data_IF_444454185044
#
_entry.id   IF_444454185044
#
_cell.length_a   1.000
_cell.length_b   1.000
_cell.length_c   1.000
_cell.angle_alpha   90.00
_cell.angle_beta   90.00
_cell.angle_gamma   90.00
#
_symmetry.space_group_name_H-M   'P 1'
#
loop_
_entity.id
_entity.type
_entity.pdbx_description
1 polymer ?
#
# COMPACT_ATOMS: atom_id res chain seq x y z
N UNK A 1 46.59 -4.17 0.75
CA UNK A 1 45.50 -3.00 1.52
C UNK A 1 44.34 -2.58 0.34
N UNK A 2 43.50 -2.90 0.29
CA UNK A 2 42.29 -2.62 -0.41
C UNK A 2 42.27 -0.96 -0.28
N UNK A 3 41.82 0.10 -0.16
CA UNK A 3 41.27 1.60 0.41
C UNK A 3 39.52 1.22 0.28
N UNK A 4 39.45 1.64 1.06
CA UNK A 4 37.74 1.96 1.25
C UNK A 4 36.98 2.94 0.32
N UNK A 5 36.71 2.40 -0.60
CA UNK A 5 35.93 3.32 -1.74
C UNK A 5 35.34 4.26 -0.81
N UNK A 6 35.02 5.65 -1.23
CA UNK A 6 34.37 6.35 -0.24
C UNK A 6 32.78 6.62 -1.15
N UNK A 7 31.74 6.04 -0.48
CA UNK A 7 30.39 6.04 -0.45
C UNK A 7 29.74 7.07 -1.65
N UNK A 8 30.40 7.96 -2.35
CA UNK A 8 30.40 9.08 -3.39
C UNK A 8 30.55 8.01 -4.45
N UNK A 9 31.97 7.53 -4.53
CA UNK A 9 32.47 6.70 -5.67
C UNK A 9 31.49 5.58 -6.00
N UNK A 10 31.56 4.62 -4.89
CA UNK A 10 30.49 3.79 -4.92
C UNK A 10 28.66 4.00 -5.42
N UNK A 11 27.90 5.24 -5.02
CA UNK A 11 27.25 5.76 -5.73
C UNK A 11 26.82 6.44 -7.02
N UNK A 12 28.49 6.65 -7.89
CA UNK A 12 29.03 6.86 -8.77
C UNK A 12 28.73 5.80 -9.50
N UNK A 13 29.54 4.58 -9.12
CA UNK A 13 29.46 3.77 -9.96
C UNK A 13 28.54 2.65 -10.22
N UNK A 14 27.08 2.81 -9.14
CA UNK A 14 26.22 2.38 -9.21
C UNK A 14 25.09 3.46 -10.65
N UNK A 15 25.61 3.95 -10.39
CA UNK A 15 24.56 5.14 -11.83
C UNK A 15 25.09 4.75 -13.44
N UNK A 16 23.92 4.92 -14.15
CA UNK A 16 24.21 4.40 -15.45
C UNK A 16 25.01 4.77 -16.34
N UNK A 17 25.81 6.17 -15.97
CA UNK A 17 26.74 6.78 -16.67
C UNK A 17 26.99 7.01 -18.03
N UNK A 18 26.08 7.26 -18.41
CA UNK A 18 25.49 8.35 -19.90
C UNK A 18 25.34 9.64 -20.10
N UNK A 19 25.76 10.16 -18.55
CA UNK A 19 25.86 11.49 -18.82
C UNK A 19 25.12 12.56 -19.76
N UNK A 20 24.13 11.99 -19.53
CA UNK A 20 22.64 12.71 -20.59
C UNK A 20 21.81 13.46 -20.21
N UNK A 21 22.07 14.32 -19.03
CA UNK A 21 21.54 15.83 -19.05
C UNK A 21 19.64 15.39 -18.30
N UNK A 22 19.11 14.08 -18.42
CA UNK A 22 18.08 14.25 -18.52
C UNK A 22 17.45 14.13 -16.78
N UNK A 23 18.24 14.07 -16.13
CA UNK A 23 17.92 14.44 -14.68
C UNK A 23 18.55 15.91 -14.32
N UNK A 24 18.75 17.19 -15.19
CA UNK A 24 19.08 18.63 -15.15
C UNK A 24 20.72 18.54 -14.55
N UNK A 25 21.27 17.62 -14.54
CA UNK A 25 23.02 17.46 -14.23
C UNK A 25 23.71 16.96 -15.50
N UNK A 26 24.60 18.01 -15.72
CA UNK A 26 25.53 17.53 -17.10
C UNK A 26 25.85 16.16 -16.83
N UNK A 27 26.66 15.86 -15.71
CA UNK A 27 27.19 14.60 -15.68
C UNK A 27 26.36 14.09 -14.53
N UNK A 28 26.83 12.82 -14.82
CA UNK A 28 26.15 11.47 -13.34
C UNK A 28 27.37 11.60 -12.21
N UNK A 29 28.66 12.23 -12.07
CA UNK A 29 28.93 12.96 -10.80
C UNK A 29 28.50 13.81 -9.84
N UNK A 30 27.97 14.85 -10.95
CA UNK A 30 27.56 15.70 -10.82
C UNK A 30 26.32 15.74 -10.22
N UNK A 31 25.36 14.61 -10.84
CA UNK A 31 23.97 14.20 -10.16
C UNK A 31 23.70 13.02 -8.95
N UNK A 32 25.09 12.25 -9.00
CA UNK A 32 25.46 11.43 -7.71
C UNK A 32 26.10 12.78 -6.19
N UNK A 33 26.14 14.11 -6.78
CA UNK A 33 26.79 15.01 -5.47
C UNK A 33 25.36 15.40 -5.51
N UNK A 34 24.64 15.87 -6.29
CA UNK A 34 22.51 16.33 -5.78
C UNK A 34 22.30 15.74 -4.92
N UNK A 35 22.29 14.14 -5.27
CA UNK A 35 21.54 13.56 -4.28
C UNK A 35 22.00 13.13 -2.91
N UNK A 36 23.39 13.11 -2.96
CA UNK A 36 23.80 13.32 -1.23
C UNK A 36 23.23 14.72 -0.98
N UNK A 37 23.83 16.03 -1.12
CA UNK A 37 22.89 16.64 -0.83
C UNK A 37 21.01 17.08 -0.90
N UNK A 38 20.51 15.78 -1.12
CA UNK A 38 19.10 16.17 -1.07
C UNK A 38 18.73 16.78 -1.90
N UNK A 39 19.07 17.49 -2.88
CA UNK A 39 18.87 18.35 -4.35
C UNK A 39 18.18 17.43 -5.38
N UNK A 40 18.50 16.32 -5.65
CA UNK A 40 18.40 15.50 -6.65
C UNK A 40 17.14 14.05 -5.85
N UNK A 41 16.62 13.58 -6.84
CA UNK A 41 15.63 11.96 -6.23
C UNK A 41 16.30 10.91 -7.44
N UNK A 42 16.50 9.44 -7.37
CA UNK A 42 16.91 8.84 -7.70
C UNK A 42 15.44 8.71 -8.70
N UNK A 43 14.25 9.33 -8.93
CA UNK A 43 13.36 9.28 -9.87
C UNK A 43 13.93 9.91 -10.93
N UNK A 44 14.90 10.72 -10.47
CA UNK A 44 15.01 11.63 -11.82
C UNK A 44 15.59 11.36 -13.25
N UNK A 45 16.70 10.51 -12.56
CA UNK A 45 17.13 9.77 -13.68
C UNK A 45 16.54 8.70 -14.24
N UNK A 46 15.64 8.74 -15.17
CA UNK A 46 14.68 8.01 -15.78
C UNK A 46 15.57 6.04 -16.66
N UNK A 47 16.58 6.61 -16.60
CA UNK A 47 17.61 5.05 -17.45
C UNK A 47 17.50 4.13 -15.48
N UNK A 48 17.63 4.83 -14.64
CA UNK A 48 18.26 3.90 -13.64
C UNK A 48 16.81 2.98 -13.55
N UNK A 49 15.72 3.22 -14.27
CA UNK A 49 14.60 2.01 -14.07
C UNK A 49 14.28 1.33 -15.29
N UNK A 50 15.67 0.88 -16.11
CA UNK A 50 15.20 0.21 -17.13
C UNK A 50 16.00 -1.07 -16.70
N UNK A 51 15.34 -2.45 -16.93
CA UNK A 51 15.09 -3.55 -16.13
C UNK A 51 16.86 -4.03 -15.91
N UNK A 52 17.73 -3.51 -16.90
CA UNK A 52 19.10 -3.93 -16.98
C UNK A 52 20.30 -2.78 -15.48
N UNK A 53 19.76 -1.94 -15.06
CA UNK A 53 19.67 -1.56 -13.80
C UNK A 53 18.88 -1.88 -12.66
N UNK A 54 18.02 -2.91 -12.52
CA UNK A 54 17.37 -3.21 -11.34
C UNK A 54 18.46 -3.12 -10.55
N UNK A 55 19.27 -4.00 -10.41
CA UNK A 55 20.28 -4.52 -8.79
C UNK A 55 21.25 -2.90 -8.68
N UNK A 56 21.68 -2.15 -10.06
CA UNK A 56 22.28 -0.72 -9.67
C UNK A 56 21.41 -0.12 -8.91
N UNK A 57 20.04 -0.13 -9.27
CA UNK A 57 19.22 0.51 -8.39
C UNK A 57 19.44 0.33 -6.60
N UNK A 58 18.99 -1.25 -6.88
CA UNK A 58 18.64 -1.36 -5.28
C UNK A 58 19.69 -1.15 -4.18
N UNK A 59 21.27 -1.18 -5.22
CA UNK A 59 22.24 -0.76 -4.35
C UNK A 59 22.55 0.42 -3.93
N UNK A 60 22.22 1.49 -4.90
CA UNK A 60 22.10 2.92 -5.01
C UNK A 60 20.51 2.97 -3.84
N UNK A 61 19.65 2.59 -3.44
CA UNK A 61 18.81 2.74 -2.34
C UNK A 61 19.14 2.34 -1.42
N UNK A 62 19.98 1.22 -1.33
CA UNK A 62 21.38 0.72 0.27
C UNK A 62 22.29 1.83 0.56
N UNK A 63 22.56 2.06 0.37
CA UNK A 63 23.90 3.52 -0.23
C UNK A 63 23.14 4.94 0.37
N UNK A 64 22.22 5.18 0.02
CA UNK A 64 21.52 6.31 0.09
C UNK A 64 20.90 6.31 1.26
N UNK A 65 19.91 5.03 2.34
CA UNK A 65 19.80 4.63 3.33
C UNK A 65 20.83 4.69 4.51
N UNK A 66 21.64 3.84 4.22
CA UNK A 66 22.65 3.94 4.93
C UNK A 66 23.57 5.42 5.35
N UNK A 67 23.62 6.00 4.43
CA UNK A 67 24.04 7.47 4.87
C UNK A 67 22.65 8.69 4.76
N UNK A 68 21.80 7.68 5.28
CA UNK A 68 20.49 8.90 5.71
C UNK A 68 20.05 10.28 4.55
N UNK A 69 20.51 10.02 3.65
CA UNK A 69 20.02 10.71 2.72
C UNK A 69 18.26 10.66 2.28
N UNK A 70 18.18 9.82 2.34
CA UNK A 70 16.98 9.23 2.07
C UNK A 70 16.34 9.11 3.29
N UNK A 71 14.96 9.47 3.57
CA UNK A 71 14.15 8.45 4.72
C UNK A 71 14.43 7.11 4.78
N UNK A 72 14.49 6.49 6.29
CA UNK A 72 14.55 5.22 6.50
C UNK A 72 12.80 4.99 5.97
N UNK A 73 13.03 3.76 5.40
CA UNK A 73 11.43 3.21 5.06
C UNK A 73 10.56 2.66 6.39
N UNK A 74 9.62 3.69 6.65
CA UNK A 74 8.89 3.53 8.28
C UNK A 74 8.69 2.32 7.96
N UNK A 75 9.06 1.04 8.85
CA UNK A 75 8.44 -0.15 8.72
C UNK A 75 7.01 -0.27 9.53
N UNK A 76 5.96 -0.35 8.54
CA UNK A 76 4.79 -0.37 8.81
C UNK A 76 4.48 -2.18 9.72
N UNK A 77 4.18 -1.88 11.34
CA UNK A 77 3.76 -2.96 11.46
C UNK A 77 2.22 -2.97 11.90
N UNK A 78 1.87 -4.05 11.64
CA UNK A 78 0.48 -4.42 12.02
C UNK A 78 -0.05 -4.28 13.67
N UNK A 79 -0.79 -3.50 14.52
CA UNK A 79 -0.92 -3.63 15.93
C UNK A 79 -1.01 -5.00 16.51
N UNK A 80 -1.88 -5.88 15.70
CA UNK A 80 -2.71 -7.06 16.73
C UNK A 80 -1.66 -8.33 16.43
N UNK A 81 -0.79 -8.22 15.07
CA UNK A 81 -0.27 -9.43 14.64
C UNK A 81 1.47 -8.95 14.71
N UNK A 82 1.95 -8.17 14.47
CA UNK A 82 3.54 -7.37 15.01
C UNK A 82 3.51 -8.60 13.39
N UNK A 83 2.91 -7.75 12.18
CA UNK A 83 3.35 -8.43 10.64
C UNK A 83 3.73 -7.13 10.31
N UNK A 84 4.79 -7.19 9.68
CA UNK A 84 5.29 -6.31 8.41
C UNK A 84 4.60 -5.64 7.47
N UNK A 85 3.72 -4.74 6.81
CA UNK A 85 2.99 -4.06 6.00
C UNK A 85 3.94 -3.80 4.87
N UNK A 86 3.38 -4.09 3.66
CA UNK A 86 4.04 -3.40 2.42
C UNK A 86 3.65 -2.04 2.49
N UNK A 87 2.59 -1.47 2.58
CA UNK A 87 1.89 0.05 2.45
C UNK A 87 0.54 -0.04 3.23
N UNK A 88 0.41 1.08 3.52
CA UNK A 88 -1.28 1.58 3.93
C UNK A 88 -1.73 1.81 2.61
N UNK A 89 -2.82 1.71 2.87
CA UNK A 89 -3.65 1.66 1.51
C UNK A 89 -4.81 2.54 2.16
N UNK A 90 -4.79 4.36 1.77
CA UNK A 90 -5.80 5.51 1.63
C UNK A 90 -7.34 4.94 1.20
N UNK A 91 -7.81 6.00 1.60
CA UNK A 91 -9.44 6.70 0.64
C UNK A 91 -8.37 7.03 -0.88
N UNK A 92 -9.49 6.83 -1.74
CA UNK A 92 -9.56 7.81 -2.71
C UNK A 92 -9.93 9.06 -2.41
N UNK A 93 -9.53 10.32 -3.08
CA UNK A 93 -10.19 11.69 -2.67
C UNK A 93 -11.37 11.99 -2.60
N UNK A 94 -11.56 12.58 -1.67
CA UNK A 94 -13.03 12.96 -0.70
C UNK A 94 -13.36 12.18 -0.29
N UNK A 95 -13.02 11.04 -0.09
CA UNK A 95 -13.65 9.56 -0.06
C UNK A 95 -13.52 9.26 1.39
N UNK A 96 -14.38 8.81 2.45
CA UNK A 96 -14.28 8.65 4.17
C UNK A 96 -13.48 7.16 4.45
N UNK A 97 -13.16 6.63 3.48
CA UNK A 97 -12.78 5.06 3.63
C UNK A 97 -11.80 4.13 2.68
N UNK A 98 -11.49 4.00 2.64
CA UNK A 98 -11.07 2.83 1.24
C UNK A 98 -12.28 2.28 1.12
N UNK A 99 -12.54 1.62 -0.06
CA UNK A 99 -13.89 1.00 -1.12
C UNK A 99 -13.48 -0.49 -0.54
N UNK A 100 -14.60 -1.33 0.06
CA UNK A 100 -14.48 -2.70 0.35
C UNK A 100 -15.02 -3.29 -0.54
N UNK A 101 -14.84 -3.98 -1.19
CA UNK A 101 -16.10 -4.99 -2.47
C UNK A 101 -16.48 -6.04 -1.40
N UNK A 102 -17.67 -6.33 -1.67
CA UNK A 102 -17.96 -7.21 -0.80
C UNK A 102 -19.02 -8.35 -1.23
N UNK A 103 -18.89 -9.96 -1.48
CA UNK A 103 -19.84 -10.78 -1.47
C UNK A 103 -20.69 -10.75 -0.48
N UNK A 104 -21.90 -10.61 0.05
CA UNK A 104 -22.78 -10.91 0.89
C UNK A 104 -23.55 -12.22 0.50
N UNK A 105 -23.60 -12.72 1.95
CA UNK A 105 -24.05 -14.19 2.40
C UNK A 105 -25.58 -13.53 2.37
N UNK A 106 -26.42 -12.86 1.55
CA UNK A 106 -27.61 -13.15 2.17
C UNK A 106 -28.48 -13.29 0.82
N UNK A 107 -29.83 -13.14 0.57
CA UNK A 107 -30.91 -12.98 -0.10
C UNK A 107 -31.82 -11.65 -0.02
N UNK A 108 -31.33 -10.50 1.27
CA UNK A 108 -32.04 -9.33 1.56
C UNK A 108 -31.54 -8.21 -0.17
N UNK A 109 -32.73 -7.46 -0.45
CA UNK A 109 -32.58 -6.80 -1.64
C UNK A 109 -32.16 -5.66 -0.72
N UNK A 110 -30.31 -5.53 -1.89
CA UNK A 110 -29.72 -4.34 -1.35
C UNK A 110 -29.57 -3.37 -2.51
N UNK A 111 -29.67 -2.01 -1.66
CA UNK A 111 -29.78 -0.45 -2.76
C UNK A 111 -28.45 0.27 -2.21
N UNK A 112 -27.83 1.01 -3.26
CA UNK A 112 -26.86 2.10 -2.65
C UNK A 112 -27.87 3.31 -2.29
N UNK A 113 -26.63 3.48 -1.24
CA UNK A 113 -26.77 4.33 -0.39
C UNK A 113 -27.71 4.26 1.04
N UNK A 114 -27.85 2.53 0.84
CA UNK A 114 -28.41 2.06 2.48
C UNK A 114 -27.26 1.74 3.49
N UNK A 115 -27.77 1.71 4.87
CA UNK A 115 -26.19 1.17 5.54
C UNK A 115 -26.87 0.10 6.34
N UNK A 116 -25.34 -1.34 6.00
CA UNK A 116 -25.52 -2.05 6.10
C UNK A 116 -24.58 -2.34 7.72
N UNK A 117 -25.06 -3.46 8.17
CA UNK A 117 -24.29 -4.38 9.31
C UNK A 117 -24.07 -5.39 8.71
N UNK A 118 -22.98 -6.22 8.79
CA UNK A 118 -22.18 -7.18 8.60
C UNK A 118 -21.08 -7.58 9.24
N UNK A 119 -20.25 -8.83 9.16
CA UNK A 119 -19.24 -9.58 9.68
C UNK A 119 -18.70 -9.44 8.24
N UNK A 120 -17.05 -9.34 8.08
CA UNK A 120 -16.42 -9.92 7.57
C UNK A 120 -16.03 -11.57 7.72
N UNK A 121 -16.31 -12.08 6.71
CA UNK A 121 -15.62 -13.51 7.38
C UNK A 121 -14.18 -13.47 7.38
N UNK A 122 -14.02 -14.45 8.28
CA UNK A 122 -12.53 -14.47 9.26
C UNK A 122 -12.46 -13.07 10.04
N UNK A 123 -12.98 -12.11 10.46
CA UNK A 123 -12.93 -11.08 11.35
C UNK A 123 -13.82 -11.04 12.34
N UNK A 124 -13.62 -10.99 13.45
CA UNK A 124 -14.66 -10.70 14.42
C UNK A 124 -15.36 -9.55 14.66
N UNK A 125 -14.72 -8.29 13.84
CA UNK A 125 -15.36 -7.13 14.26
C UNK A 125 -16.53 -7.16 13.38
N UNK A 126 -17.49 -6.38 14.36
CA UNK A 126 -19.29 -6.17 13.12
C UNK A 126 -18.40 -4.61 12.74
N UNK A 127 -18.74 -4.82 11.23
CA UNK A 127 -18.77 -3.54 10.64
C UNK A 127 -20.22 -3.05 10.27
N UNK A 128 -20.40 -1.48 9.89
CA UNK A 128 -21.85 -0.84 9.54
C UNK A 128 -20.48 0.21 8.15
N UNK A 129 -21.42 0.08 7.31
CA UNK A 129 -20.84 0.67 6.17
C UNK A 129 -22.02 1.02 5.06
N UNK A 130 -21.93 2.00 3.97
CA UNK A 130 -23.29 2.59 3.41
C UNK A 130 -22.48 2.03 2.16
N UNK A 131 -23.77 1.39 1.06
CA UNK A 131 -23.53 0.90 0.04
C UNK A 131 -23.38 2.24 -0.89
N UNK A 132 -21.98 2.57 -1.56
CA UNK A 132 -22.03 3.22 -2.76
C UNK A 132 -22.07 2.38 -4.20
N UNK A 133 -21.47 1.54 -4.38
CA UNK A 133 -22.17 0.89 -6.06
C UNK A 133 -22.55 -0.62 -6.23
N UNK A 134 -22.98 -1.42 -6.59
CA UNK A 134 -23.37 -2.77 -6.83
C UNK A 134 -23.37 -2.89 -8.26
N UNK A 135 -22.56 -3.87 -8.44
CA UNK A 135 -22.16 -4.88 -9.81
C UNK A 135 -22.01 -6.37 -9.72
N UNK A 136 -23.02 -6.92 -10.50
CA UNK A 136 -23.20 -7.73 -10.17
C UNK A 136 -23.33 -8.96 -9.19
N UNK A 137 -23.65 -8.77 -8.13
CA UNK A 137 -23.89 -9.45 -7.10
C UNK A 137 -22.80 -9.12 -5.70
N UNK A 138 -21.98 -8.20 -6.20
CA UNK A 138 -21.02 -7.50 -5.83
C UNK A 138 -21.54 -6.19 -4.82
N UNK A 139 -21.21 -5.62 -4.02
CA UNK A 139 -21.31 -4.36 -3.46
C UNK A 139 -19.98 -3.77 -3.10
N UNK A 140 -19.95 -2.61 -3.30
CA UNK A 140 -18.60 -1.88 -2.93
C UNK A 140 -19.24 -1.04 -1.95
N UNK A 141 -18.76 -0.45 -0.80
CA UNK A 141 -19.16 -0.03 0.20
C UNK A 141 -18.19 0.75 1.27
N UNK A 142 -18.38 1.37 1.84
CA UNK A 142 -17.56 2.46 2.77
C UNK A 142 -17.67 2.44 4.12
N UNK A 143 -16.96 2.32 4.85
CA UNK A 143 -17.01 2.15 6.48
C UNK A 143 -17.14 3.20 6.84
N UNK A 144 -19.02 3.63 7.55
CA UNK A 144 -19.03 4.45 8.20
C UNK A 144 -18.93 4.56 9.88
N UNK A 145 -18.28 3.46 10.07
CA UNK A 145 -18.05 3.12 11.45
C UNK A 145 -19.25 2.89 12.85
N UNK A 146 -19.09 2.67 14.10
CA UNK A 146 -19.88 2.55 14.38
C UNK A 146 -20.90 3.51 15.11
N UNK A 147 -21.61 4.14 14.16
CA UNK A 147 -22.41 5.30 14.22
C UNK A 147 -23.88 4.87 14.92
N UNK A 148 -24.41 3.61 15.08
CA UNK A 148 -25.32 3.33 15.93
C UNK A 148 -25.23 3.51 17.68
N UNK A 149 -23.71 3.82 17.85
CA UNK A 149 -23.66 3.93 19.14
C UNK A 149 -23.63 5.37 19.69
N UNK A 150 -23.70 6.21 18.29
CA UNK A 150 -23.80 8.09 18.76
C UNK A 150 -25.47 8.65 18.31
N UNK A 151 -26.00 7.55 17.49
CA UNK A 151 -27.39 8.27 17.15
C UNK A 151 -28.49 7.15 17.42
N UNK A 152 -29.59 7.53 18.00
CA UNK A 152 -30.52 6.50 18.54
C UNK A 152 -31.61 6.08 17.47
N UNK A 153 -31.61 6.75 16.22
CA UNK A 153 -32.57 6.33 15.00
C UNK A 153 -31.23 6.24 14.06
N UNK A 154 -30.52 5.67 14.00
CA UNK A 154 -29.16 5.36 13.23
C UNK A 154 -30.15 3.81 12.42
N UNK A 155 -30.34 3.87 11.51
CA UNK A 155 -31.22 2.82 10.52
C UNK A 155 -30.19 2.10 9.15
N UNK A 156 -29.59 1.37 10.05
CA UNK A 156 -29.59 0.09 8.70
C UNK A 156 -30.44 -1.51 8.45
N UNK A 157 -29.40 -2.10 7.40
CA UNK A 157 -29.95 -3.51 7.28
C UNK A 157 -29.04 -4.17 7.75
N UNK A 158 -29.59 -5.65 8.61
CA UNK A 158 -29.04 -6.36 9.07
C UNK A 158 -28.47 -7.51 7.80
N UNK A 159 -27.38 -7.86 7.50
CA UNK A 159 -26.87 -9.36 6.12
C UNK A 159 -26.07 -9.75 6.01
N UNK A 160 -25.84 -10.36 7.81
CA UNK A 160 -25.14 -11.48 7.96
C UNK A 160 -23.23 -11.25 8.17
N UNK A 161 -22.58 -12.00 7.16
CA UNK A 161 -21.66 -12.28 6.86
C UNK A 161 -21.55 -12.06 5.45
N UNK A 162 -20.26 -11.31 5.25
CA UNK A 162 -20.00 -11.38 3.94
C UNK A 162 -18.33 -11.72 3.71
N UNK A 163 -18.14 -12.12 2.42
CA UNK A 163 -16.77 -12.61 2.08
C UNK A 163 -16.25 -11.15 1.37
N UNK A 164 -14.99 -10.64 1.76
CA UNK A 164 -14.10 -9.44 1.23
C UNK A 164 -13.95 -9.68 0.46
N UNK A 165 -14.22 -9.44 -0.62
CA UNK A 165 -13.48 -9.50 -2.23
C UNK A 165 -12.84 -8.97 -2.53
N UNK A 166 -12.20 -7.52 -2.54
CA UNK A 166 -11.43 -6.47 -2.86
C UNK A 166 -11.54 -5.66 -2.00
N UNK A 167 -10.57 -4.96 -2.17
CA UNK A 167 -10.17 -3.45 -1.62
C UNK A 167 -9.79 -2.07 -3.02
N UNK A 168 -10.30 -0.92 -2.89
CA UNK A 168 -9.60 -0.31 -3.69
C UNK A 168 -9.37 1.33 -3.05
N UNK A 169 -7.93 1.95 -3.39
CA UNK A 169 -7.67 3.35 -2.43
C UNK A 169 -6.18 3.54 -3.26
N UNK A 170 -5.78 4.41 -2.42
CA UNK A 170 -4.49 5.18 -2.60
C UNK A 170 -3.35 4.20 -2.03
N UNK A 171 -2.05 3.74 -2.63
CA UNK A 171 -1.30 3.65 -2.18
C UNK A 171 -0.19 4.79 -1.38
N UNK A 172 0.20 4.22 -0.12
CA UNK A 172 1.22 5.73 0.69
C UNK A 172 2.26 4.87 0.49
N UNK A 173 3.55 4.93 -0.43
CA UNK A 173 4.60 4.25 -0.56
C UNK A 173 5.42 3.48 -1.10
N UNK A 174 6.45 2.25 -1.35
CA UNK A 174 6.62 2.11 -2.51
C UNK A 174 5.38 1.38 -3.54
N UNK A 175 5.17 1.34 -4.57
CA UNK A 175 4.38 0.96 -5.44
C UNK A 175 4.72 -0.37 -6.44
N UNK A 176 3.65 -1.27 -5.68
CA UNK A 176 3.95 -2.93 -5.76
C UNK A 176 3.80 -2.86 -7.55
N UNK A 177 4.05 -4.09 -8.25
CA UNK A 177 3.45 -4.60 -9.39
C UNK A 177 2.44 -5.20 -10.01
N UNK A 178 1.54 -4.96 -10.58
CA UNK A 178 0.31 -5.71 -11.28
C UNK A 178 0.82 -7.24 -11.09
N UNK A 179 -0.55 -7.92 -10.48
CA UNK A 179 0.12 -9.72 -10.10
C UNK A 179 0.85 -9.80 -8.78
N UNK A 180 1.52 -9.08 -8.30
CA UNK A 180 2.38 -9.00 -6.53
C UNK A 180 1.21 -9.43 -5.75
N UNK A 181 1.28 -10.02 -4.79
CA UNK A 181 1.37 -10.65 -3.72
C UNK A 181 1.61 -9.66 -2.60
N UNK A 182 0.65 -8.41 -1.98
CA UNK A 182 0.57 -7.76 -1.13
C UNK A 182 0.39 -8.09 0.49
N UNK A 183 1.02 -7.16 0.88
CA UNK A 183 0.12 -7.14 2.83
C UNK A 183 0.33 -5.35 3.28
N UNK A 184 -1.29 -5.25 3.14
CA UNK A 184 -1.70 -3.95 3.44
C UNK A 184 -2.23 -3.47 4.60
N UNK A 185 -2.53 -2.22 5.12
CA UNK A 185 -3.13 -2.06 6.43
C UNK A 185 -3.96 -1.22 5.72
N UNK A 186 -5.46 -1.30 5.09
CA UNK A 186 -6.58 -0.44 4.78
C UNK A 186 -6.05 0.92 6.17
N UNK A 187 -6.54 1.98 5.42
CA UNK A 187 -6.61 3.18 6.45
C UNK A 187 -8.26 2.65 7.37
N UNK A 188 -7.91 3.32 8.61
CA UNK A 188 -9.47 3.27 9.39
C UNK A 188 -9.75 2.09 9.48
N UNK A 189 -8.69 0.69 9.39
CA UNK A 189 -9.09 -0.69 9.82
C UNK A 189 -9.01 -0.50 11.68
N UNK A 190 -10.07 -0.66 12.25
CA UNK A 190 -10.36 -0.54 13.57
C UNK A 190 -9.08 -1.83 14.42
N UNK A 191 -8.91 -2.62 13.92
CA UNK A 191 -7.58 -3.78 14.73
C UNK A 191 -6.60 -3.33 14.26
N UNK A 192 -6.08 -2.52 12.93
CA UNK A 192 -4.99 -1.98 12.34
C UNK A 192 -4.05 -3.80 12.19
N UNK A 193 -4.82 -4.81 11.62
CA UNK A 193 -3.91 -5.86 11.53
C UNK A 193 -3.83 -5.82 9.95
N UNK A 194 -2.62 -6.56 9.55
CA UNK A 194 -2.23 -6.83 8.57
C UNK A 194 -3.34 -7.42 7.18
N UNK A 195 -3.65 -7.12 6.25
CA UNK A 195 -4.58 -7.99 5.56
C UNK A 195 -3.53 -8.26 4.19
N UNK A 196 -3.62 -9.18 3.29
CA UNK A 196 -2.86 -10.17 2.40
C UNK A 196 -4.21 -10.08 0.82
N UNK A 197 -3.71 -9.83 -0.56
CA UNK A 197 -4.03 -9.88 -1.33
C UNK A 197 -3.12 -9.20 -2.68
N UNK A 198 -3.70 -9.44 -3.52
CA UNK A 198 -3.02 -9.35 -5.15
C UNK A 198 -3.75 -8.10 -5.34
N UNK A 199 -2.62 -7.61 -6.31
CA UNK A 199 -2.85 -6.05 -6.95
C UNK A 199 -3.55 -6.54 -8.39
N UNK A 200 -4.61 -6.39 -8.85
CA UNK A 200 -4.88 -6.97 -9.91
C UNK A 200 -5.14 -5.57 -10.86
N UNK A 201 -4.82 -4.15 -10.37
CA UNK A 201 -5.08 -2.93 -11.20
C UNK A 201 -4.36 -2.02 -10.51
N UNK A 202 -3.65 -1.32 -10.86
CA UNK A 202 -2.71 -0.10 -10.64
C UNK A 202 -2.39 0.92 -11.57
N UNK A 203 -3.13 2.08 -10.74
CA UNK A 203 -2.90 3.11 -12.33
C UNK A 203 -2.47 5.05 -11.23
N UNK A 204 -0.90 4.61 -11.38
CA UNK A 204 -0.61 5.97 -10.36
C UNK A 204 -0.62 5.16 -9.25
N UNK A 205 -1.15 6.20 -8.44
CA UNK A 205 -0.88 5.41 -7.08
C UNK A 205 -2.30 5.03 -6.72
N UNK A 206 -3.50 4.98 -7.51
CA UNK A 206 -4.27 4.06 -7.54
C UNK A 206 -4.84 2.53 -7.46
N UNK A 207 -5.01 1.92 -6.45
CA UNK A 207 -4.94 -0.04 -6.53
C UNK A 207 -6.05 -0.38 -6.27
N UNK A 208 -6.29 -1.16 -7.24
CA UNK A 208 -7.65 -2.25 -6.89
C UNK A 208 -6.74 -3.66 -6.38
N UNK A 209 -6.94 -4.05 -4.88
CA UNK A 209 -6.97 -5.36 -4.67
C UNK A 209 -7.77 -6.56 -4.39
N UNK A 210 -7.29 -7.48 -4.68
CA UNK A 210 -8.43 -8.68 -4.61
C UNK A 210 -7.58 -10.23 -4.42
N UNK A 211 -8.50 -11.61 -4.32
CA UNK A 211 -8.27 -12.80 -3.56
C UNK A 211 -7.60 -11.95 -1.99
N UNK A 212 -8.29 -11.46 -1.17
CA UNK A 212 -8.23 -10.73 0.19
C UNK A 212 -8.18 -12.20 0.59
N UNK A 213 -7.47 -12.16 1.73
CA UNK A 213 -7.21 -13.03 3.32
C UNK A 213 -6.84 -11.49 4.10
N UNK A 214 -8.21 -11.59 5.40
CA UNK A 214 -8.30 -10.78 6.51
C UNK A 214 -6.97 -11.70 7.76
N UNK A 215 -6.01 -12.13 7.44
CA UNK A 215 -4.72 -12.61 7.88
C UNK A 215 -3.71 -12.77 6.53
N UNK A 216 -2.56 -13.45 7.33
CA UNK A 216 -1.29 -13.66 6.56
C UNK A 216 -0.84 -14.66 6.57
N UNK A 217 -1.38 -15.77 5.84
CA UNK A 217 -1.14 -16.97 6.07
C UNK A 217 -0.12 -17.68 5.80
N UNK A 218 1.24 -17.03 5.69
CA UNK A 218 2.57 -17.38 5.88
C UNK A 218 3.21 -16.38 6.58
N UNK A 219 3.00 -16.03 7.81
CA UNK A 219 3.45 -15.02 8.54
C UNK A 219 4.87 -14.91 8.36
N UNK A 220 6.01 -13.70 8.07
CA UNK A 220 7.30 -13.77 8.16
C UNK A 220 8.25 -14.48 9.37
N UNK A 221 8.82 -15.23 9.72
CA UNK A 221 9.40 -15.85 10.67
C UNK A 221 9.77 -14.63 11.45
N UNK A 222 9.29 -14.84 12.82
CA UNK A 222 9.40 -14.00 14.20
C UNK A 222 11.10 -14.35 14.45
N UNK A 223 12.02 -13.28 14.03
CA UNK A 223 13.06 -13.08 14.52
C UNK A 223 12.93 -12.76 15.29
N UNK A 224 13.40 -13.30 16.50
CA UNK A 224 13.51 -13.26 17.83
C UNK A 224 13.76 -11.97 18.33
N UNK A 225 13.25 -11.15 19.06
CA UNK A 225 13.43 -10.01 20.20
C UNK A 225 14.49 -10.62 21.07
#
# INVERSE_FOLDING_TARGET
MMEKRSVKEEIISSLPGFNCGICGYARCDEFAGALIRGHAKLEDCRFLYQEIFTKNLEELQRLLKEEKIIPEEKVITGLLDDYEADFILKPLPSESSCREILYPFTNEELNIGEVIRYRPLGCPITHFAKIIDENHGLITVHIVGPCHRLDKDFEFKEIGICLVSGFEGIIEGRLPSVGETVRFIPHHCMMQKVHSGVIVQLEGERALIEGIDLKVWAPPIKLGR
#
